data_IF_998838124095
#
_entry.id   IF_998838124095
#
_cell.length_a   1.000
_cell.length_b   1.000
_cell.length_c   1.000
_cell.angle_alpha   90.00
_cell.angle_beta   90.00
_cell.angle_gamma   90.00
#
_symmetry.space_group_name_H-M   'P 1'
#
loop_
_entity.id
_entity.type
_entity.pdbx_description
1 polymer ?
#
# COMPACT_ATOMS: atom_id res chain seq x y z
N UNK A 1 -14.57 2.52 -29.16
CA UNK A 1 -14.06 1.29 -28.82
C UNK A 1 -12.89 1.67 -28.19
N UNK A 2 -12.37 2.75 -27.81
CA UNK A 2 -11.31 3.34 -26.92
C UNK A 2 -11.38 3.09 -25.62
N UNK A 3 -12.61 2.61 -25.01
CA UNK A 3 -12.93 2.43 -23.61
C UNK A 3 -12.35 1.21 -22.52
N UNK A 4 -12.39 -0.11 -23.66
CA UNK A 4 -11.86 -1.05 -23.32
C UNK A 4 -10.49 -1.26 -23.09
N UNK A 5 -9.51 -0.89 -24.00
CA UNK A 5 -8.22 -1.10 -24.21
C UNK A 5 -7.49 -0.38 -22.46
N UNK A 6 -8.29 1.24 -22.83
CA UNK A 6 -7.65 1.89 -21.39
C UNK A 6 -8.06 1.38 -20.25
N UNK A 7 -9.42 0.54 -20.13
CA UNK A 7 -9.44 -0.46 -18.95
C UNK A 7 -8.40 -1.24 -18.52
N UNK A 8 -8.66 -1.72 -19.74
CA UNK A 8 -7.80 -3.31 -19.69
C UNK A 8 -6.15 -2.73 -19.20
N UNK A 9 -5.74 -1.63 -19.31
CA UNK A 9 -3.58 -1.03 -19.14
C UNK A 9 -4.02 -0.71 -17.61
N UNK A 10 -5.08 0.11 -17.06
CA UNK A 10 -5.41 0.43 -16.10
C UNK A 10 -5.33 -0.58 -14.72
N UNK A 11 -5.80 -1.86 -15.45
CA UNK A 11 -6.47 -2.87 -14.34
C UNK A 11 -4.97 -3.87 -14.21
N UNK A 12 -4.35 -3.75 -15.28
CA UNK A 12 -2.99 -4.33 -15.44
C UNK A 12 -1.90 -3.22 -14.81
N UNK A 13 -1.44 -2.12 -14.31
CA UNK A 13 -0.81 -1.10 -13.65
C UNK A 13 -1.15 -1.73 -12.28
N UNK A 14 -2.80 -1.64 -11.79
CA UNK A 14 -3.02 -2.10 -10.75
C UNK A 14 -2.39 -3.13 -9.99
N UNK A 15 -2.76 -4.11 -10.54
CA UNK A 15 -2.13 -5.53 -10.37
C UNK A 15 -0.33 -5.52 -10.01
N UNK A 16 0.21 -5.25 -11.37
CA UNK A 16 1.61 -4.95 -10.92
C UNK A 16 1.95 -4.27 -9.44
N UNK A 17 1.64 -2.75 -9.53
CA UNK A 17 1.61 -2.12 -8.13
C UNK A 17 1.19 -3.00 -7.11
N UNK A 18 0.19 -3.69 -6.76
CA UNK A 18 -0.01 -4.69 -5.73
C UNK A 18 1.31 -5.69 -5.34
N UNK A 19 1.56 -6.39 -6.79
CA UNK A 19 2.40 -7.22 -6.57
C UNK A 19 4.00 -6.99 -6.11
N UNK A 20 3.96 -5.32 -6.90
CA UNK A 20 5.20 -5.13 -6.56
C UNK A 20 5.71 -4.70 -4.87
N UNK A 21 4.42 -4.25 -4.00
CA UNK A 21 4.21 -3.92 -2.96
C UNK A 21 4.70 -5.03 -2.17
N UNK A 22 4.06 -6.36 -2.59
CA UNK A 22 3.90 -7.22 -1.98
C UNK A 22 5.67 -7.88 -2.06
N UNK A 23 6.22 -8.18 -3.32
CA UNK A 23 7.22 -8.44 -3.24
C UNK A 23 8.58 -7.77 -2.63
N UNK A 24 8.34 -6.94 -2.80
CA UNK A 24 9.24 -5.52 -1.87
C UNK A 24 9.14 -5.99 -0.30
N UNK A 25 8.24 -5.60 -0.19
CA UNK A 25 7.65 -6.30 1.36
C UNK A 25 8.16 -7.57 1.56
N UNK A 26 8.28 -8.27 1.12
CA UNK A 26 8.83 -9.43 1.46
C UNK A 26 10.52 -9.39 1.63
N UNK A 27 10.82 -8.87 0.43
CA UNK A 27 12.53 -8.31 0.15
C UNK A 27 12.96 -7.79 1.63
N UNK A 28 12.35 -6.47 2.10
CA UNK A 28 12.43 -6.02 3.51
C UNK A 28 11.84 -6.74 4.63
N UNK A 29 11.44 -7.40 4.41
CA UNK A 29 10.66 -9.01 6.00
C UNK A 29 10.09 -7.45 6.61
N UNK A 30 9.33 -6.60 6.03
CA UNK A 30 7.80 -5.64 6.11
C UNK A 30 7.00 -6.56 6.57
N UNK A 31 6.51 -6.88 8.25
CA UNK A 31 5.05 -7.46 8.06
C UNK A 31 3.90 -6.97 7.32
N UNK A 32 3.16 -7.79 6.39
CA UNK A 32 2.17 -6.88 5.11
C UNK A 32 1.16 -8.14 5.74
N UNK A 33 -0.26 -7.30 6.45
CA UNK A 33 -1.37 -7.57 6.81
C UNK A 33 -2.28 -7.54 5.69
N UNK A 34 -2.93 -8.16 4.95
CA UNK A 34 -4.30 -7.64 4.18
C UNK A 34 -5.90 -8.76 4.85
N UNK A 35 -6.45 -8.24 3.96
CA UNK A 35 -8.06 -8.86 4.35
C UNK A 35 -8.36 -10.43 4.27
N UNK A 36 -7.12 -11.22 3.53
CA UNK A 36 -7.45 -12.77 3.26
C UNK A 36 -6.39 -13.11 3.89
N UNK A 37 -5.28 -12.78 4.68
CA UNK A 37 -4.51 -13.10 5.85
C UNK A 37 -5.48 -13.28 7.26
N UNK A 38 -5.93 -12.52 7.41
CA UNK A 38 -6.81 -12.30 8.23
C UNK A 38 -8.61 -11.97 8.21
N UNK A 39 -9.30 -12.96 7.82
CA UNK A 39 -10.20 -12.94 7.55
C UNK A 39 -11.45 -12.56 8.32
N UNK A 40 -11.10 -11.92 9.44
CA UNK A 40 -11.87 -11.74 10.54
C UNK A 40 -11.06 -10.16 10.94
N UNK A 41 -10.08 -9.79 10.90
CA UNK A 41 -9.94 -8.55 11.51
C UNK A 41 -10.83 -7.19 10.48
N UNK A 42 -11.06 -5.78 11.48
CA UNK A 42 -11.92 -5.12 10.90
C UNK A 42 -10.59 -3.78 11.15
N UNK A 43 -10.12 -3.27 9.96
CA UNK A 43 -8.95 -2.20 9.88
C UNK A 43 -9.72 -0.99 9.75
N UNK A 44 -9.88 -0.55 11.08
CA UNK A 44 -10.48 0.90 11.23
C UNK A 44 -9.64 1.86 11.61
N UNK A 45 -9.90 2.92 10.41
CA UNK A 45 -9.11 4.28 10.45
C UNK A 45 -9.93 5.17 11.19
N UNK A 46 -8.49 5.84 12.11
CA UNK A 46 -9.11 6.90 13.15
C UNK A 46 -8.75 7.70 12.46
N UNK A 47 -9.11 8.78 12.53
CA UNK A 47 -8.80 10.32 11.98
C UNK A 47 -7.76 10.93 12.15
N UNK A 48 -6.50 10.57 11.42
CA UNK A 48 -5.00 11.33 12.02
C UNK A 48 -5.18 12.57 12.19
N UNK A 49 -4.11 13.03 12.83
CA UNK A 49 -3.74 14.40 12.58
C UNK A 49 -3.01 14.90 11.43
N UNK A 50 -2.78 14.32 10.86
CA UNK A 50 -1.81 14.20 9.68
C UNK A 50 -1.88 13.14 8.30
N UNK A 51 -2.16 13.22 7.26
CA UNK A 51 -1.84 12.56 6.44
C UNK A 51 -1.10 12.65 5.30
N UNK A 52 -0.23 11.34 5.04
CA UNK A 52 0.66 12.01 3.57
C UNK A 52 0.46 10.72 2.83
N UNK A 53 0.49 11.09 1.52
CA UNK A 53 0.14 9.91 0.72
C UNK A 53 0.78 9.77 -0.28
N UNK A 54 1.63 8.96 -0.59
CA UNK A 54 2.54 8.27 -1.61
C UNK A 54 1.72 7.78 -2.62
N UNK A 55 2.01 8.34 -4.12
CA UNK A 55 1.08 7.95 -5.29
C UNK A 55 2.24 7.64 -6.25
N UNK A 56 2.23 6.05 -6.33
CA UNK A 56 3.11 5.41 -7.13
C UNK A 56 2.65 5.50 -8.76
N UNK A 57 3.72 6.23 -9.52
CA UNK A 57 3.56 6.81 -10.65
C UNK A 57 4.54 5.43 -11.80
N UNK A 58 5.18 4.84 -11.27
CA UNK A 58 6.04 3.80 -12.11
C UNK A 58 7.29 3.45 -11.55
N UNK A 59 7.12 4.48 -10.82
CA UNK A 59 8.77 4.54 -9.76
C UNK A 59 8.79 3.53 -8.55
N UNK A 60 9.92 2.39 -8.43
CA UNK A 60 9.57 1.57 -7.51
C UNK A 60 10.04 1.68 -6.16
N UNK A 61 11.19 3.14 -6.04
CA UNK A 61 11.26 3.69 -5.29
C UNK A 61 10.78 4.30 -4.24
N UNK A 62 9.44 4.27 -4.95
CA UNK A 62 7.86 5.21 -4.04
C UNK A 62 7.63 4.00 -3.08
N UNK A 63 7.42 2.73 -3.52
CA UNK A 63 6.83 1.94 -2.59
C UNK A 63 8.31 1.42 -1.16
N UNK A 64 8.91 1.60 -2.27
CA UNK A 64 10.47 1.85 -1.61
C UNK A 64 10.36 2.40 0.08
N UNK A 65 10.44 3.52 -0.62
CA UNK A 65 10.34 4.76 0.42
C UNK A 65 9.47 4.61 1.57
N UNK A 66 8.33 4.14 1.03
CA UNK A 66 7.01 3.90 1.58
C UNK A 66 7.57 2.68 2.75
N UNK A 67 7.46 1.89 2.59
CA UNK A 67 7.69 0.38 3.02
C UNK A 67 9.38 0.55 4.29
N UNK A 68 9.95 1.53 3.71
CA UNK A 68 11.51 2.25 4.35
C UNK A 68 10.73 2.62 5.80
N UNK A 69 9.92 3.18 5.49
CA UNK A 69 8.95 3.75 6.60
C UNK A 69 8.27 3.25 7.39
N UNK A 70 7.65 2.17 7.44
CA UNK A 70 7.37 0.64 8.32
C UNK A 70 8.57 0.00 9.48
N UNK A 71 9.72 0.01 8.82
CA UNK A 71 10.56 -0.28 8.93
C UNK A 71 11.28 0.76 10.04
N UNK A 72 11.36 1.81 9.78
CA UNK A 72 11.74 2.78 11.00
C UNK A 72 10.55 2.80 11.86
N UNK A 73 9.62 3.19 11.39
CA UNK A 73 8.52 3.06 12.72
C UNK A 73 8.34 1.69 13.41
N UNK A 74 8.76 0.74 13.33
CA UNK A 74 8.68 -0.33 13.79
C UNK A 74 7.11 -1.00 13.60
N UNK A 75 6.81 -1.04 12.82
CA UNK A 75 5.42 -0.56 12.13
C UNK A 75 5.23 -1.69 11.74
N UNK A 76 3.79 -2.23 11.09
CA UNK A 76 3.22 -3.38 9.81
C UNK A 76 2.97 -2.74 8.80
N UNK A 77 2.59 -3.03 7.77
CA UNK A 77 1.68 -2.65 6.62
C UNK A 77 0.31 -3.17 6.22
N UNK A 78 -0.50 -2.54 6.11
CA UNK A 78 -2.13 -2.85 6.14
C UNK A 78 -2.52 -2.67 4.73
N UNK A 79 -2.80 -3.60 3.98
CA UNK A 79 -3.26 -3.53 2.67
C UNK A 79 -5.15 -3.66 3.17
N UNK A 80 -5.86 -2.37 2.31
CA UNK A 80 -7.16 -2.46 2.33
C UNK A 80 -7.80 -1.96 0.79
N UNK A 81 -8.47 -2.97 -0.26
CA UNK A 81 -8.73 -2.80 -1.44
C UNK A 81 -6.87 -2.80 -2.09
N UNK A 82 -7.24 -1.22 -2.21
CA UNK A 82 -5.99 -1.09 -3.21
C UNK A 82 -5.03 -0.01 -2.76
N UNK A 83 -4.91 0.02 -1.37
CA UNK A 83 -4.16 0.77 -0.76
C UNK A 83 -3.53 0.07 0.06
N UNK A 84 -2.31 0.83 0.66
CA UNK A 84 -2.00 0.23 1.62
C UNK A 84 -1.17 1.60 2.82
N UNK A 85 -0.92 1.18 3.87
CA UNK A 85 -1.16 2.03 4.66
C UNK A 85 -0.02 1.41 5.90
N UNK A 86 0.36 2.55 6.80
CA UNK A 86 1.87 2.10 7.54
C UNK A 86 0.82 2.90 9.01
N UNK A 87 0.28 2.17 10.25
CA UNK A 87 -0.39 3.02 11.50
C UNK A 87 0.74 3.19 12.28
N UNK A 88 0.86 4.62 12.57
CA UNK A 88 1.82 5.46 13.72
C UNK A 88 0.69 6.41 14.03
N UNK A 89 1.09 6.80 15.39
CA UNK A 89 0.75 7.47 16.25
C UNK A 89 0.30 9.22 15.57
N UNK A 90 -0.87 9.38 15.15
CA UNK A 90 -1.37 10.88 15.00
C UNK A 90 -0.71 11.12 13.74
N UNK A 91 -0.40 10.21 12.75
CA UNK A 91 0.03 10.04 11.60
C UNK A 91 -0.48 9.12 10.64
N UNK A 92 -1.18 8.83 9.72
CA UNK A 92 -1.13 8.13 9.03
C UNK A 92 -0.54 8.14 7.34
N UNK A 93 0.25 7.39 7.15
CA UNK A 93 1.01 6.83 5.97
C UNK A 93 0.33 5.92 4.97
N UNK A 94 -0.15 6.58 3.34
CA UNK A 94 -0.68 6.06 2.66
C UNK A 94 0.07 5.53 1.22
N UNK A 95 -0.18 4.56 1.22
CA UNK A 95 0.64 4.31 -0.63
C UNK A 95 -0.58 4.25 -1.21
N UNK A 96 -0.69 4.54 -2.88
CA UNK A 96 -1.97 4.03 -3.45
C UNK A 96 -1.20 4.37 -5.00
N UNK A 97 -1.99 4.06 -5.83
CA UNK A 97 -1.59 3.85 -7.61
C UNK A 97 -3.21 4.61 -7.93
#
# INVERSE_FOLDING_TARGET
MESRSTVNSQMANRELFIKMVFDIASELKVPLIDEHVYARATINESRPTTSIVFVFDGDESVIRGFLGLAQYYRSIVLKKAERFFIPVPDLLLQLEC
#
